data_IF_817452364399
#
_entry.id   IF_817452364399
#
_cell.length_a   1.000
_cell.length_b   1.000
_cell.length_c   1.000
_cell.angle_alpha   90.00
_cell.angle_beta   90.00
_cell.angle_gamma   90.00
#
_symmetry.space_group_name_H-M   'P 1'
#
loop_
_entity.id
_entity.type
_entity.pdbx_description
1 polymer ?
#
# COMPACT_ATOMS: atom_id res chain seq x y z
N UNK A 1 29.45 -9.58 -5.44
CA UNK A 1 29.94 -10.87 -5.80
C UNK A 1 28.90 -11.34 -6.50
N UNK A 2 29.48 -11.36 -8.01
CA UNK A 2 28.36 -11.93 -9.19
C UNK A 2 27.49 -13.50 -8.75
N UNK A 3 26.42 -13.82 -8.92
CA UNK A 3 25.59 -14.79 -8.58
C UNK A 3 26.82 -16.37 -9.40
N UNK A 4 27.39 -17.53 -8.96
CA UNK A 4 27.63 -18.01 -9.91
C UNK A 4 26.31 -19.13 -9.70
N UNK A 5 25.48 -18.98 -10.57
CA UNK A 5 24.11 -19.37 -10.93
C UNK A 5 24.86 -21.16 -11.02
N UNK A 6 24.04 -22.26 -10.32
CA UNK A 6 24.07 -23.20 -10.08
C UNK A 6 24.03 -23.67 -11.66
N UNK A 7 24.78 -24.35 -12.49
CA UNK A 7 24.61 -25.05 -14.10
C UNK A 7 24.40 -26.66 -13.41
N UNK A 8 22.70 -26.36 -13.13
CA UNK A 8 21.75 -27.44 -13.75
C UNK A 8 21.86 -27.83 -15.17
N UNK A 9 22.23 -29.00 -15.40
CA UNK A 9 22.19 -29.56 -16.74
C UNK A 9 20.16 -28.87 -17.24
N UNK A 10 20.26 -28.36 -18.33
CA UNK A 10 19.26 -27.67 -18.63
C UNK A 10 18.35 -29.06 -19.54
N UNK A 11 17.19 -29.47 -18.91
CA UNK A 11 16.46 -30.33 -19.60
C UNK A 11 15.93 -28.64 -20.70
N UNK A 12 16.27 -29.46 -21.66
CA UNK A 12 15.58 -28.31 -23.21
C UNK A 12 14.26 -28.20 -22.64
N UNK A 13 13.97 -27.65 -21.98
CA UNK A 13 12.54 -26.90 -22.02
C UNK A 13 12.43 -26.15 -22.88
N UNK A 14 10.85 -26.18 -24.02
CA UNK A 14 10.79 -25.96 -25.13
C UNK A 14 10.10 -24.44 -24.99
N UNK A 15 11.33 -23.65 -25.48
CA UNK A 15 11.22 -22.17 -25.53
C UNK A 15 9.93 -21.64 -26.57
N UNK A 16 8.58 -22.81 -26.89
CA UNK A 16 7.64 -22.38 -27.81
C UNK A 16 6.70 -22.11 -26.13
N UNK A 17 6.67 -22.41 -25.05
CA UNK A 17 6.49 -22.86 -23.63
C UNK A 17 6.59 -21.12 -23.20
N UNK A 18 7.26 -20.23 -23.70
CA UNK A 18 7.61 -18.58 -23.15
C UNK A 18 6.48 -17.85 -24.41
N UNK A 19 6.26 -18.69 -25.41
CA UNK A 19 5.31 -17.53 -25.96
C UNK A 19 3.60 -18.14 -26.62
N UNK A 20 3.94 -19.09 -26.14
CA UNK A 20 2.10 -20.04 -26.24
C UNK A 20 1.39 -18.84 -24.73
N UNK A 21 -0.21 -18.93 -24.63
CA UNK A 21 -0.55 -18.84 -23.69
C UNK A 21 -0.53 -19.73 -22.41
N UNK A 22 -0.68 -19.28 -21.12
CA UNK A 22 -0.61 -20.00 -20.49
C UNK A 22 -1.65 -21.13 -19.73
N UNK A 23 -2.82 -20.79 -20.17
CA UNK A 23 -3.76 -22.24 -20.40
C UNK A 23 -5.30 -22.03 -21.37
N UNK A 24 -4.97 -22.09 -23.06
CA UNK A 24 -5.40 -21.63 -24.32
C UNK A 24 -7.01 -22.75 -23.94
N UNK A 25 -6.70 -23.50 -23.41
CA UNK A 25 -7.92 -24.46 -23.46
C UNK A 25 -9.46 -23.98 -22.12
N UNK A 26 -8.88 -23.22 -21.04
CA UNK A 26 -9.59 -22.11 -20.52
C UNK A 26 -10.41 -21.32 -21.26
N UNK A 27 -9.61 -21.11 -22.16
CA UNK A 27 -10.14 -19.52 -22.26
C UNK A 27 -11.99 -19.45 -22.72
N UNK A 28 -12.77 -20.33 -23.44
CA UNK A 28 -13.93 -20.37 -23.47
C UNK A 28 -14.58 -20.15 -22.28
N UNK A 29 -14.32 -21.19 -21.72
CA UNK A 29 -14.73 -21.45 -19.95
C UNK A 29 -14.48 -20.25 -19.57
N UNK A 30 -13.70 -19.98 -19.06
CA UNK A 30 -13.35 -18.51 -18.34
C UNK A 30 -14.02 -17.10 -18.96
N UNK A 31 -14.42 -17.31 -20.44
CA UNK A 31 -15.13 -15.91 -20.76
C UNK A 31 -16.30 -15.98 -20.63
N UNK A 32 -16.97 -17.41 -21.04
CA UNK A 32 -18.18 -17.14 -20.53
C UNK A 32 -18.64 -16.96 -18.97
N UNK A 33 -17.98 -17.29 -17.86
CA UNK A 33 -18.00 -16.70 -16.60
C UNK A 33 -18.06 -15.76 -16.36
N UNK A 34 -16.71 -14.75 -17.37
CA UNK A 34 -16.66 -13.51 -16.89
C UNK A 34 -18.02 -13.08 -17.61
N UNK A 35 -18.53 -13.61 -18.64
CA UNK A 35 -20.06 -12.74 -19.56
C UNK A 35 -20.67 -13.41 -18.69
N UNK A 36 -21.15 -14.36 -17.72
CA UNK A 36 -22.55 -14.29 -16.81
C UNK A 36 -22.43 -13.17 -15.63
N UNK A 37 -20.90 -13.59 -15.11
CA UNK A 37 -20.85 -12.59 -13.92
C UNK A 37 -21.10 -11.05 -14.43
N UNK A 38 -20.66 -10.60 -15.28
CA UNK A 38 -20.60 -9.26 -15.96
C UNK A 38 -22.04 -8.93 -15.77
N UNK A 39 -22.92 -9.58 -16.56
CA UNK A 39 -24.34 -9.38 -16.73
C UNK A 39 -24.90 -9.12 -15.51
N UNK A 40 -24.09 -9.99 -14.76
CA UNK A 40 -25.26 -9.65 -13.15
C UNK A 40 -24.80 -8.15 -12.03
N UNK A 41 -23.46 -7.78 -12.84
CA UNK A 41 -23.14 -6.71 -11.90
C UNK A 41 -23.75 -5.35 -11.97
N UNK A 42 -24.87 -5.30 -12.99
CA UNK A 42 -25.81 -3.71 -12.78
C UNK A 42 -26.82 -4.18 -11.30
N UNK A 43 -26.63 -5.18 -11.21
CA UNK A 43 -27.59 -5.59 -10.12
C UNK A 43 -27.12 -6.33 -8.83
N UNK A 44 -26.02 -6.58 -8.77
CA UNK A 44 -25.61 -7.12 -7.90
C UNK A 44 -24.67 -6.27 -6.61
N UNK A 45 -23.89 -7.36 -5.28
CA UNK A 45 -23.31 -6.48 -4.20
C UNK A 45 -21.75 -6.67 -4.76
N UNK A 46 -21.10 -5.54 -3.61
CA UNK A 46 -19.67 -5.72 -3.78
C UNK A 46 -18.82 -6.82 -3.97
N UNK A 47 -19.48 -7.44 -3.49
CA UNK A 47 -18.96 -9.42 -3.72
C UNK A 47 -18.72 -9.79 -5.02
N UNK A 48 -19.86 -9.35 -5.46
CA UNK A 48 -19.90 -9.93 -7.18
C UNK A 48 -19.21 -8.70 -8.09
N UNK A 49 -19.02 -7.90 -7.58
CA UNK A 49 -18.05 -7.28 -8.21
C UNK A 49 -16.46 -7.80 -8.43
N UNK A 50 -16.23 -7.90 -6.63
CA UNK A 50 -14.39 -8.79 -6.33
C UNK A 50 -15.00 -9.88 -7.00
N UNK A 51 -15.43 -11.17 -7.49
CA UNK A 51 -15.77 -12.27 -7.95
C UNK A 51 -15.00 -11.63 -9.61
N UNK A 52 -16.43 -10.81 -9.83
CA UNK A 52 -16.38 -10.64 -11.25
C UNK A 52 -14.59 -10.71 -11.94
N UNK A 53 -14.27 -9.77 -10.63
CA UNK A 53 -12.27 -8.78 -10.78
C UNK A 53 -11.70 -10.16 -10.91
N UNK A 54 -11.95 -10.97 -9.82
CA UNK A 54 -11.52 -12.11 -10.26
C UNK A 54 -11.46 -13.07 -11.67
N UNK A 55 -12.63 -13.64 -11.65
CA UNK A 55 -12.71 -13.98 -13.10
C UNK A 55 -12.15 -13.59 -14.27
N UNK A 56 -12.18 -11.93 -14.39
CA UNK A 56 -11.20 -11.27 -15.32
C UNK A 56 -9.81 -11.40 -15.32
N UNK A 57 -9.16 -11.23 -13.93
CA UNK A 57 -8.45 -11.94 -13.88
C UNK A 57 -6.98 -13.20 -14.39
N UNK A 58 -8.37 -14.30 -13.78
CA UNK A 58 -8.18 -15.65 -14.39
C UNK A 58 -8.02 -15.79 -15.61
N UNK A 59 -8.72 -15.01 -16.21
CA UNK A 59 -9.00 -15.05 -18.62
C UNK A 59 -7.87 -14.42 -18.67
N UNK A 60 -7.35 -13.10 -18.29
CA UNK A 60 -5.96 -12.62 -18.08
C UNK A 60 -5.04 -13.36 -18.42
N UNK A 61 -4.86 -13.84 -17.15
CA UNK A 61 -3.34 -14.87 -17.27
C UNK A 61 -3.64 -15.68 -17.65
N UNK A 62 -5.04 -16.56 -18.16
CA UNK A 62 -4.88 -17.35 -19.23
C UNK A 62 -4.36 -16.94 -21.02
N UNK A 63 -4.73 -15.88 -20.90
CA UNK A 63 -4.48 -15.45 -22.39
C UNK A 63 -2.83 -15.03 -22.67
N UNK A 64 -2.62 -14.41 -20.99
CA UNK A 64 -1.09 -13.47 -21.22
C UNK A 64 0.05 -15.21 -21.34
N UNK A 65 0.73 -14.87 -21.71
CA UNK A 65 2.31 -15.75 -22.42
C UNK A 65 3.26 -15.34 -21.44
N UNK A 66 3.98 -16.38 -20.90
CA UNK A 66 4.83 -16.26 -19.81
C UNK A 66 5.99 -15.50 -19.97
N UNK A 67 5.97 -15.21 -21.53
CA UNK A 67 7.19 -13.98 -22.00
C UNK A 67 6.34 -12.50 -21.68
N UNK A 68 5.44 -11.95 -21.26
CA UNK A 68 4.69 -11.36 -21.24
C UNK A 68 4.47 -10.83 -20.30
N UNK A 69 4.18 -11.79 -19.45
CA UNK A 69 4.24 -11.42 -17.80
C UNK A 69 5.68 -11.17 -17.16
N UNK A 70 6.67 -11.83 -17.56
CA UNK A 70 7.90 -11.26 -17.25
C UNK A 70 8.41 -10.03 -17.97
N UNK A 71 7.81 -9.54 -18.75
CA UNK A 71 7.83 -8.00 -19.82
C UNK A 71 7.41 -6.81 -18.65
N UNK A 72 6.00 -7.55 -18.32
CA UNK A 72 5.33 -6.83 -17.28
C UNK A 72 5.82 -6.65 -16.10
N UNK A 73 6.41 -7.34 -15.35
CA UNK A 73 6.92 -7.47 -14.31
C UNK A 73 8.16 -6.59 -13.74
N UNK A 74 9.04 -7.18 -15.10
CA UNK A 74 10.45 -6.19 -15.37
C UNK A 74 10.36 -4.70 -15.60
N UNK A 75 9.56 -4.72 -16.60
CA UNK A 75 9.99 -3.32 -17.08
C UNK A 75 8.67 -2.40 -17.17
N UNK A 76 6.99 -3.32 -17.06
CA UNK A 76 5.88 -2.23 -16.83
C UNK A 76 5.69 -2.33 -15.37
N UNK A 77 5.39 -2.74 -14.80
CA UNK A 77 5.29 -2.59 -13.13
C UNK A 77 6.55 -1.52 -12.18
N UNK A 78 7.38 -2.26 -12.75
CA UNK A 78 8.86 -1.19 -12.02
C UNK A 78 8.31 0.38 -12.26
N UNK A 79 8.35 0.83 -13.62
CA UNK A 79 8.18 2.14 -14.21
C UNK A 79 7.24 2.49 -14.14
N UNK A 80 6.19 2.22 -13.62
CA UNK A 80 4.64 2.46 -13.67
C UNK A 80 5.20 2.32 -11.75
N UNK A 81 5.55 1.94 -11.25
CA UNK A 81 5.78 2.41 -9.83
C UNK A 81 6.29 3.55 -9.22
N UNK A 82 7.81 3.81 -10.54
CA UNK A 82 8.79 4.70 -10.49
C UNK A 82 7.91 6.26 -10.74
N UNK A 83 6.92 5.98 -11.40
CA UNK A 83 6.11 7.23 -12.31
C UNK A 83 5.04 7.81 -11.23
N UNK A 84 4.78 6.69 -10.70
CA UNK A 84 3.26 7.22 -9.41
C UNK A 84 4.15 8.02 -8.44
N UNK A 85 5.60 7.14 -8.02
CA UNK A 85 6.48 7.55 -6.86
C UNK A 85 6.51 9.09 -7.64
N UNK A 86 6.93 9.22 -8.69
CA UNK A 86 7.87 10.41 -8.91
C UNK A 86 6.34 11.68 -8.96
N UNK A 87 5.25 11.40 -9.24
CA UNK A 87 4.43 11.85 -9.65
C UNK A 87 3.13 12.18 -8.07
N UNK A 88 3.56 11.95 -7.00
CA UNK A 88 2.77 11.65 -5.70
C UNK A 88 3.95 13.22 -5.01
N UNK A 89 5.52 12.65 -4.91
CA UNK A 89 6.43 13.38 -4.71
C UNK A 89 6.45 15.04 -5.93
N UNK A 90 6.35 15.45 -6.76
CA UNK A 90 6.15 16.07 -7.17
C UNK A 90 4.96 16.73 -7.23
N UNK A 91 3.60 16.40 -6.46
CA UNK A 91 2.51 17.19 -6.50
C UNK A 91 1.84 16.80 -7.84
N UNK A 92 2.24 15.71 -8.45
CA UNK A 92 0.87 16.13 -10.07
C UNK A 92 -0.01 14.87 -9.99
N UNK A 93 -0.55 14.06 -9.28
CA UNK A 93 -1.63 13.69 -8.55
C UNK A 93 -2.44 14.33 -8.43
N UNK A 94 -1.84 15.57 -6.99
CA UNK A 94 -2.83 16.74 -6.54
C UNK A 94 -3.18 17.64 -7.60
N UNK A 95 -2.40 18.02 -8.14
CA UNK A 95 -2.45 18.87 -9.75
C UNK A 95 -3.66 18.53 -10.68
N UNK A 96 -3.20 17.21 -11.15
CA UNK A 96 -4.18 16.66 -11.77
C UNK A 96 -6.31 16.42 -11.53
N UNK A 97 -6.09 16.05 -9.96
CA UNK A 97 -7.34 16.15 -9.28
C UNK A 97 -8.16 17.06 -9.47
N UNK A 98 -7.50 18.29 -8.95
CA UNK A 98 -7.75 19.53 -8.86
C UNK A 98 -8.49 20.64 -10.09
N UNK A 99 -7.67 20.22 -11.03
CA UNK A 99 -7.91 20.35 -12.53
C UNK A 99 -9.75 19.61 -13.03
N UNK A 100 -9.80 18.86 -12.08
CA UNK A 100 -10.87 18.15 -12.30
C UNK A 100 -11.06 16.91 -13.84
N UNK A 101 -12.12 17.03 -14.37
CA UNK A 101 -12.54 15.92 -15.03
C UNK A 101 -12.31 16.35 -16.38
N UNK A 102 -11.01 16.74 -16.74
CA UNK A 102 -11.08 17.47 -18.44
C UNK A 102 -9.62 16.53 -18.79
N UNK A 103 -9.48 16.53 -20.16
CA UNK A 103 -7.83 16.72 -20.58
C UNK A 103 -7.26 17.57 -20.23
N UNK A 104 -5.92 17.36 -20.09
CA UNK A 104 -5.00 18.07 -19.71
C UNK A 104 -3.22 17.71 -20.42
N UNK A 105 -2.64 19.14 -20.66
CA UNK A 105 -1.85 18.90 -21.29
C UNK A 105 -0.74 18.92 -20.41
N UNK A 106 0.10 18.02 -21.00
CA UNK A 106 1.85 17.84 -19.95
C UNK A 106 2.42 19.00 -19.74
N UNK A 107 2.54 19.88 -20.98
CA UNK A 107 2.98 21.16 -20.91
C UNK A 107 2.59 21.89 -19.84
N UNK A 108 1.01 21.85 -19.54
CA UNK A 108 0.50 22.80 -18.61
C UNK A 108 0.78 22.49 -17.54
N UNK A 109 0.87 21.12 -17.14
CA UNK A 109 0.92 20.51 -16.03
C UNK A 109 2.49 21.00 -15.51
N UNK A 110 3.08 20.74 -16.22
CA UNK A 110 4.83 20.84 -16.29
C UNK A 110 5.41 22.54 -15.47
N UNK A 111 4.60 23.58 -16.43
CA UNK A 111 4.61 24.81 -15.91
C UNK A 111 4.59 25.08 -14.58
N UNK A 112 3.15 24.18 -14.25
CA UNK A 112 2.54 24.55 -13.03
C UNK A 112 3.10 23.71 -11.86
N UNK A 113 3.68 22.49 -12.02
CA UNK A 113 4.56 22.00 -11.29
C UNK A 113 5.93 22.65 -11.29
N UNK A 114 5.97 23.65 -12.13
CA UNK A 114 8.20 23.97 -11.75
C UNK A 114 8.76 22.93 -12.72
N UNK A 115 8.32 22.09 -13.15
CA UNK A 115 9.58 21.12 -13.67
C UNK A 115 9.61 21.82 -15.19
N UNK A 116 10.81 21.21 -15.36
CA UNK A 116 11.92 21.44 -16.84
C UNK A 116 11.25 21.14 -17.78
N UNK A 117 10.49 22.41 -18.90
CA UNK A 117 9.96 21.63 -20.18
C UNK A 117 10.82 20.52 -21.11
N UNK A 118 12.27 20.61 -20.93
CA UNK A 118 13.14 19.58 -21.30
C UNK A 118 12.69 18.47 -21.31
N UNK A 119 12.21 18.48 -19.69
CA UNK A 119 11.19 17.11 -19.57
C UNK A 119 10.09 16.66 -19.78
N UNK A 120 10.02 17.13 -21.10
CA UNK A 120 8.67 16.85 -21.30
C UNK A 120 8.70 16.81 -23.06
N UNK A 121 8.88 16.93 -23.95
CA UNK A 121 8.75 16.69 -25.24
C UNK A 121 9.60 15.77 -25.97
N UNK A 122 8.75 14.40 -26.23
CA UNK A 122 9.25 13.63 -27.13
C UNK A 122 9.73 13.69 -28.35
N UNK A 123 11.14 14.17 -28.85
CA UNK A 123 11.75 14.00 -30.18
C UNK A 123 13.06 13.77 -29.32
N UNK A 124 13.11 12.41 -30.95
CA UNK A 124 14.55 11.85 -30.70
C UNK A 124 15.62 12.91 -31.29
N UNK A 125 16.59 12.77 -30.23
CA UNK A 125 18.25 13.25 -30.57
C UNK A 125 19.21 12.27 -29.94
N UNK A 126 19.22 11.27 -30.58
CA UNK A 126 20.75 10.39 -30.25
C UNK A 126 21.83 11.16 -30.00
N UNK A 127 22.28 11.62 -28.72
CA UNK A 127 23.59 12.15 -28.47
C UNK A 127 23.95 11.28 -27.12
N UNK A 128 25.31 11.01 -27.00
CA UNK A 128 25.88 10.46 -25.57
C UNK A 128 25.53 11.37 -24.57
N UNK A 129 24.83 11.56 -23.29
CA UNK A 129 24.90 11.52 -22.38
C UNK A 129 23.43 11.24 -21.44
N UNK A 130 23.08 10.21 -21.63
CA UNK A 130 22.27 9.37 -21.34
C UNK A 130 21.95 9.10 -19.99
N UNK A 131 21.10 9.91 -19.41
CA UNK A 131 20.55 9.86 -17.93
C UNK A 131 19.44 10.92 -16.91
N UNK A 132 19.27 12.14 -18.18
CA UNK A 132 18.39 13.84 -17.59
C UNK A 132 17.88 13.74 -17.89
N UNK A 133 17.51 13.39 -19.35
CA UNK A 133 16.45 14.25 -20.15
C UNK A 133 14.97 13.87 -21.09
N UNK A 134 14.14 13.45 -20.22
CA UNK A 134 12.92 13.18 -20.93
C UNK A 134 12.05 12.19 -19.54
N UNK A 135 11.66 12.86 -18.32
CA UNK A 135 11.08 12.15 -17.48
C UNK A 135 9.60 12.27 -17.86
N UNK A 136 8.92 13.21 -17.80
CA UNK A 136 7.29 13.30 -17.31
C UNK A 136 6.37 12.88 -18.64
N UNK A 137 6.79 13.53 -19.93
CA UNK A 137 5.66 13.36 -20.68
C UNK A 137 6.57 11.56 -20.93
N UNK A 138 7.47 11.00 -20.79
CA UNK A 138 7.40 9.88 -21.04
C UNK A 138 7.06 8.57 -19.37
N UNK A 139 6.77 9.70 -18.52
CA UNK A 139 6.22 8.72 -16.95
C UNK A 139 4.76 8.54 -17.63
N UNK A 140 4.15 10.01 -18.26
CA UNK A 140 2.76 10.30 -18.19
C UNK A 140 2.09 9.39 -19.30
N UNK A 141 2.78 8.96 -20.83
CA UNK A 141 3.01 8.16 -21.71
C UNK A 141 3.33 6.91 -21.12
N UNK A 142 4.26 6.07 -20.15
CA UNK A 142 3.79 4.73 -19.51
C UNK A 142 2.87 4.56 -18.86
N UNK A 143 2.73 5.50 -17.96
CA UNK A 143 0.99 5.35 -17.20
C UNK A 143 0.21 5.15 -17.82
N UNK A 144 0.00 5.95 -18.94
CA UNK A 144 -1.16 5.53 -19.88
C UNK A 144 -1.34 4.43 -21.05
N UNK A 145 0.47 3.57 -21.20
CA UNK A 145 -0.26 2.47 -21.92
C UNK A 145 -0.09 1.68 -20.54
N UNK A 146 0.19 1.54 -19.45
CA UNK A 146 0.09 0.75 -18.49
C UNK A 146 -1.68 0.74 -17.90
N UNK A 147 -2.46 2.12 -18.44
CA UNK A 147 -3.87 2.04 -18.21
C UNK A 147 -4.43 2.65 -17.23
N UNK A 148 -3.39 3.12 -16.52
CA UNK A 148 -3.67 4.47 -15.26
C UNK A 148 -4.22 5.63 -15.80
N UNK A 149 -4.24 6.16 -17.13
CA UNK A 149 -4.34 7.13 -17.13
C UNK A 149 -4.89 7.26 -19.02
N UNK A 150 -5.98 7.94 -19.38
CA UNK A 150 -6.42 7.73 -20.71
C UNK A 150 -5.83 8.67 -21.48
N UNK A 151 -5.34 8.59 -22.30
CA UNK A 151 -4.73 9.38 -23.31
C UNK A 151 -5.95 9.97 -24.51
N UNK A 152 -5.89 10.85 -24.42
CA UNK A 152 -7.02 11.47 -25.87
C UNK A 152 -6.63 12.53 -26.57
N UNK A 153 -5.01 12.74 -26.83
CA UNK A 153 -4.65 13.66 -27.94
C UNK A 153 -2.86 13.10 -27.56
N UNK A 154 -2.52 13.88 -28.20
CA UNK A 154 -0.88 13.72 -28.11
C UNK A 154 -0.31 14.79 -26.76
N UNK A 155 0.51 14.26 -26.13
CA UNK A 155 0.59 14.62 -24.51
C UNK A 155 -0.57 15.03 -23.90
N UNK A 156 -1.60 14.50 -24.02
CA UNK A 156 -2.93 15.02 -23.38
C UNK A 156 -3.56 14.17 -22.43
N UNK A 157 -4.14 13.72 -21.58
CA UNK A 157 -4.28 12.81 -20.33
C UNK A 157 -5.31 13.28 -19.87
N UNK A 158 -6.50 12.20 -19.43
CA UNK A 158 -7.52 12.14 -18.89
C UNK A 158 -7.19 11.32 -17.56
N UNK A 159 -7.62 11.81 -16.34
CA UNK A 159 -7.45 11.12 -15.01
C UNK A 159 -8.46 10.12 -14.81
N UNK A 160 -8.14 8.56 -14.54
CA UNK A 160 -9.12 7.78 -14.16
C UNK A 160 -9.11 7.79 -12.46
N UNK A 161 -10.08 7.17 -12.06
CA UNK A 161 -10.41 6.80 -10.27
C UNK A 161 -9.40 6.62 -9.31
N UNK A 162 -8.37 5.64 -10.55
CA UNK A 162 -7.15 5.37 -9.49
C UNK A 162 -6.08 6.38 -9.66
N UNK A 163 -5.99 7.65 -10.50
CA UNK A 163 -5.05 8.41 -10.55
C UNK A 163 -5.14 9.19 -9.94
N UNK A 164 -6.77 10.12 -10.08
CA UNK A 164 -7.50 10.95 -8.84
C UNK A 164 -7.02 10.32 -7.34
N UNK A 165 -7.51 9.10 -6.96
CA UNK A 165 -6.97 8.40 -5.63
C UNK A 165 -5.79 8.48 -5.40
N UNK A 166 -4.76 8.69 -6.16
CA UNK A 166 -3.05 8.96 -5.47
C UNK A 166 -3.06 10.33 -5.14
N UNK A 167 -4.01 11.08 -5.14
CA UNK A 167 -4.11 12.76 -5.02
C UNK A 167 -4.16 12.67 -2.78
N UNK A 168 -5.06 11.31 -2.67
CA UNK A 168 -5.72 11.18 -1.39
C UNK A 168 -4.03 10.55 -0.27
N UNK A 169 -3.64 11.51 0.43
CA UNK A 169 -2.38 10.57 1.43
C UNK A 169 -2.37 9.59 1.77
N UNK A 170 -3.79 8.61 2.18
CA UNK A 170 -3.70 7.55 2.00
C UNK A 170 -3.55 6.45 1.39
N UNK A 171 -3.55 7.21 -0.18
CA UNK A 171 -3.17 5.56 -0.96
C UNK A 171 -1.57 6.62 -2.06
N UNK A 172 -1.65 7.60 -2.08
CA UNK A 172 -0.37 8.31 -2.74
C UNK A 172 0.66 7.98 -2.05
N UNK A 173 0.67 8.26 -0.86
CA UNK A 173 1.62 8.14 0.51
C UNK A 173 2.72 6.83 0.56
N UNK A 174 1.83 6.23 0.59
CA UNK A 174 2.30 4.22 0.49
C UNK A 174 3.19 4.13 -0.75
N UNK A 175 3.25 4.93 -1.53
CA UNK A 175 4.29 4.82 -2.47
C UNK A 175 5.83 5.29 -2.14
N UNK A 176 5.90 6.33 -1.78
CA UNK A 176 7.21 6.79 -0.58
C UNK A 176 7.26 5.67 0.68
N UNK A 177 6.59 5.87 1.34
CA UNK A 177 6.66 5.71 2.64
C UNK A 177 6.61 4.54 2.95
N UNK A 178 6.11 3.69 2.27
CA UNK A 178 6.36 2.26 1.93
C UNK A 178 7.11 1.45 1.09
N UNK A 179 6.70 1.65 -0.48
CA UNK A 179 7.17 1.08 -1.79
C UNK A 179 8.51 1.68 -2.09
N UNK A 180 8.96 2.64 -1.94
CA UNK A 180 10.22 3.10 -2.46
C UNK A 180 11.30 3.41 -1.31
N UNK A 181 10.97 3.53 0.01
CA UNK A 181 11.66 3.04 1.03
C UNK A 181 12.35 1.47 1.76
N UNK A 182 11.26 0.49 1.39
CA UNK A 182 11.23 -0.24 1.60
C UNK A 182 12.00 -1.67 0.49
N UNK A 183 11.15 -1.42 -0.76
CA UNK A 183 11.30 -1.80 -1.89
C UNK A 183 12.78 -2.97 -2.35
N UNK A 184 13.97 -2.34 -1.80
CA UNK A 184 15.27 -3.15 -2.13
C UNK A 184 15.45 -4.12 -1.18
N UNK A 185 14.66 -4.07 -0.31
CA UNK A 185 14.75 -5.17 0.66
C UNK A 185 14.27 -6.39 0.53
N UNK A 186 12.55 -6.34 -0.42
CA UNK A 186 12.06 -7.46 -1.05
C UNK A 186 13.16 -7.60 -2.21
N UNK A 187 13.01 -7.06 -2.91
CA UNK A 187 14.21 -7.16 -4.19
C UNK A 187 15.23 -8.17 -4.10
N UNK A 188 16.07 -7.60 -3.20
CA UNK A 188 17.23 -8.50 -3.06
C UNK A 188 17.29 -9.39 -1.76
N UNK A 189 16.17 -10.38 -1.29
CA UNK A 189 15.74 -10.98 -0.70
C UNK A 189 15.90 -11.99 -1.51
N UNK A 190 16.62 -12.28 -2.53
CA UNK A 190 16.79 -13.15 -3.02
C UNK A 190 18.33 -13.49 -3.01
N UNK A 191 19.66 -12.38 -2.91
CA UNK A 191 20.59 -12.02 -2.37
C UNK A 191 20.78 -12.52 -0.74
N UNK A 192 19.94 -12.39 0.26
CA UNK A 192 19.81 -11.71 1.19
C UNK A 192 19.40 -13.20 1.47
N UNK A 193 18.85 -14.24 1.27
CA UNK A 193 18.51 -15.33 1.40
C UNK A 193 19.53 -16.83 1.25
N UNK A 194 20.51 -16.10 -0.04
CA UNK A 194 21.78 -17.08 -0.36
C UNK A 194 22.80 -16.85 0.49
N UNK A 195 22.83 -15.75 1.07
CA UNK A 195 24.04 -15.69 1.78
C UNK A 195 24.09 -16.31 3.35
N UNK A 196 22.75 -16.57 3.23
CA UNK A 196 22.20 -17.44 4.81
C UNK A 196 21.96 -19.02 4.48
N UNK A 197 22.41 -19.50 3.43
CA UNK A 197 22.34 -20.86 2.78
C UNK A 197 20.62 -21.25 2.74
N UNK A 198 19.86 -20.43 2.44
CA UNK A 198 18.38 -20.28 2.23
C UNK A 198 17.78 -20.97 3.67
N UNK A 199 17.99 -20.22 4.76
CA UNK A 199 17.59 -20.92 6.20
C UNK A 199 16.30 -19.32 6.13
N UNK A 200 15.43 -19.82 6.61
CA UNK A 200 14.53 -18.54 7.51
C UNK A 200 15.29 -17.72 8.83
N UNK A 201 15.49 -16.65 8.41
CA UNK A 201 15.82 -15.61 9.04
C UNK A 201 14.44 -15.57 10.55
N UNK A 202 15.53 -15.74 11.59
CA UNK A 202 14.55 -15.59 12.89
C UNK A 202 14.29 -14.34 13.89
N UNK A 203 15.97 -13.58 13.57
CA UNK A 203 16.29 -12.27 14.29
C UNK A 203 15.79 -10.85 13.31
N UNK A 204 14.92 -10.57 14.25
CA UNK A 204 14.12 -8.93 13.74
C UNK A 204 15.55 -7.94 13.52
N UNK A 205 16.42 -7.85 13.93
CA UNK A 205 17.69 -7.49 13.28
C UNK A 205 18.32 -7.56 12.53
N UNK A 206 18.65 -8.69 11.74
CA UNK A 206 18.79 -8.95 10.79
C UNK A 206 17.86 -9.66 9.40
N UNK A 207 17.33 -8.71 8.36
CA UNK A 207 16.15 -8.94 7.79
C UNK A 207 17.05 -8.30 6.33
N UNK A 208 15.84 -8.55 5.46
CA UNK A 208 16.67 -8.11 4.30
C UNK A 208 16.25 -7.09 3.98
N UNK A 209 15.79 -6.39 4.58
CA UNK A 209 15.70 -4.75 4.78
C UNK A 209 17.16 -4.05 4.72
N UNK A 210 17.48 -4.74 6.07
CA UNK A 210 19.39 -4.36 6.83
C UNK A 210 19.75 -4.80 5.62
N UNK A 211 19.80 -5.97 5.29
CA UNK A 211 20.73 -6.38 4.06
C UNK A 211 21.03 -5.19 3.24
N UNK A 212 19.83 -4.99 2.63
CA UNK A 212 19.77 -4.03 1.33
C UNK A 212 19.58 -2.67 0.99
N UNK A 213 19.80 -2.18 2.52
CA UNK A 213 20.51 -0.68 2.62
C UNK A 213 21.38 -0.81 3.44
N UNK A 214 21.72 -1.40 4.07
CA UNK A 214 23.02 -1.24 4.84
C UNK A 214 22.58 -0.85 6.07
N UNK A 215 21.69 -0.74 6.57
CA UNK A 215 20.99 -0.28 8.09
C UNK A 215 21.05 -1.52 9.29
N UNK A 216 20.92 -0.87 10.29
CA UNK A 216 20.90 -1.67 11.66
C UNK A 216 19.29 -1.28 12.09
N UNK A 217 18.76 -0.83 11.45
CA UNK A 217 17.56 0.06 11.77
C UNK A 217 16.47 -0.63 11.46
N UNK A 218 15.15 -1.08 12.47
CA UNK A 218 13.60 -1.81 11.50
C UNK A 218 13.45 -0.67 11.04
N UNK A 219 12.41 -0.93 10.08
CA UNK A 219 11.60 -0.23 9.10
C UNK A 219 10.62 1.28 9.57
N UNK A 220 10.55 0.83 10.38
CA UNK A 220 9.63 2.20 11.21
C UNK A 220 10.74 3.87 11.16
N UNK A 221 11.89 3.08 12.25
CA UNK A 221 13.03 4.07 12.24
C UNK A 221 13.65 4.59 11.02
N UNK A 222 13.63 3.36 10.18
CA UNK A 222 14.53 3.36 8.82
C UNK A 222 13.55 4.83 7.92
N UNK A 223 12.24 4.53 7.81
CA UNK A 223 11.59 5.48 7.15
C UNK A 223 11.38 6.92 7.75
N UNK A 224 11.43 7.39 9.16
CA UNK A 224 11.90 8.00 9.57
C UNK A 224 12.71 8.92 9.63
N UNK A 225 13.93 8.43 9.29
CA UNK A 225 15.59 9.03 9.09
C UNK A 225 15.52 9.50 7.86
N UNK A 226 15.14 8.75 6.41
CA UNK A 226 14.76 9.11 5.67
C UNK A 226 13.85 10.47 5.06
N UNK A 227 13.37 10.73 6.22
CA UNK A 227 11.78 12.04 6.26
C UNK A 227 10.82 11.57 5.63
N UNK A 228 10.41 10.21 6.08
CA UNK A 228 9.43 9.74 5.33
C UNK A 228 8.23 9.05 6.50
N UNK A 229 8.38 9.87 7.51
CA UNK A 229 7.28 8.96 8.34
C UNK A 229 6.43 9.31 8.23
N UNK A 230 5.68 10.79 8.12
CA UNK A 230 4.21 11.34 7.65
C UNK A 230 3.60 10.03 6.60
N UNK A 231 4.65 10.36 5.56
CA UNK A 231 3.59 9.03 4.47
C UNK A 231 3.51 7.91 5.14
N UNK A 232 4.66 7.43 5.52
CA UNK A 232 4.17 5.74 5.84
C UNK A 232 2.52 5.63 7.08
N UNK A 233 2.80 7.07 7.92
CA UNK A 233 1.62 6.86 9.08
C UNK A 233 0.10 7.45 8.02
N UNK A 234 0.39 8.38 7.14
CA UNK A 234 -1.02 8.83 6.40
C UNK A 234 -1.36 7.77 5.51
N UNK A 235 -0.86 6.64 5.30
CA UNK A 235 -0.90 5.37 4.30
C UNK A 235 -1.57 4.55 5.50
N UNK A 236 -0.71 4.21 6.51
CA UNK A 236 -1.36 3.29 7.69
C UNK A 236 -2.68 3.42 8.47
N UNK A 237 -3.02 5.29 8.57
CA UNK A 237 -4.30 5.67 8.67
C UNK A 237 -4.99 5.18 7.72
N UNK A 238 -4.92 5.21 6.32
CA UNK A 238 -5.68 4.68 5.09
C UNK A 238 -5.86 2.92 5.18
N UNK A 239 -5.35 2.07 6.18
CA UNK A 239 -5.33 0.58 5.89
C UNK A 239 -6.63 -0.09 5.77
N UNK A 240 -7.82 0.53 6.47
CA UNK A 240 -8.92 0.15 6.58
C UNK A 240 -10.06 1.34 5.67
N UNK A 241 -9.56 1.67 4.72
CA UNK A 241 -10.47 2.66 3.62
C UNK A 241 -11.05 1.41 3.03
N UNK A 242 -12.66 1.61 2.47
CA UNK A 242 -13.26 0.72 1.89
C UNK A 242 -13.39 -0.65 2.53
N UNK A 243 -13.36 -0.39 3.88
CA UNK A 243 -13.47 -2.36 4.84
C UNK A 243 -14.89 -1.90 5.78
N UNK A 244 -15.73 -2.52 6.42
CA UNK A 244 -15.83 -2.56 7.62
C UNK A 244 -14.99 -2.30 8.54
N UNK A 245 -15.51 -1.28 9.31
CA UNK A 245 -14.52 -0.89 10.51
C UNK A 245 -14.71 -2.39 11.57
N UNK A 246 -14.14 -2.56 12.20
CA UNK A 246 -13.70 -3.67 13.56
C UNK A 246 -15.50 -2.81 14.48
N UNK A 247 -15.66 -2.24 14.26
CA UNK A 247 -16.77 -1.91 15.36
C UNK A 247 -18.19 -1.83 14.54
N UNK A 248 -18.41 -2.27 13.21
CA UNK A 248 -19.70 -2.18 12.74
C UNK A 248 -20.20 -3.49 13.47
N UNK A 249 -21.39 -3.75 13.76
CA UNK A 249 -22.49 -4.53 14.28
C UNK A 249 -22.33 -5.78 13.32
N UNK A 250 -21.86 -5.87 12.10
CA UNK A 250 -21.53 -7.11 11.49
C UNK A 250 -20.37 -7.74 11.85
N UNK A 251 -19.36 -7.08 12.33
CA UNK A 251 -17.94 -7.65 12.44
C UNK A 251 -17.36 -7.38 13.75
N UNK A 252 -18.37 -6.56 14.92
CA UNK A 252 -17.87 -7.17 16.26
C UNK A 252 -18.70 -5.77 16.94
N UNK A 253 -19.64 -6.87 17.69
CA UNK A 253 -20.97 -6.28 18.70
C UNK A 253 -20.32 -5.39 19.66
N UNK A 254 -20.01 -4.45 19.51
CA UNK A 254 -19.44 -3.29 20.56
C UNK A 254 -20.59 -3.02 22.01
N UNK A 255 -21.45 -2.60 21.29
CA UNK A 255 -22.40 -2.14 22.64
C UNK A 255 -22.74 -3.70 23.54
N UNK A 256 -22.89 -4.76 22.61
CA UNK A 256 -23.01 -6.09 23.69
C UNK A 256 -22.20 -6.48 24.27
N UNK A 257 -21.11 -6.54 23.61
CA UNK A 257 -19.81 -6.85 24.16
C UNK A 257 -18.96 -6.46 25.12
N UNK A 258 -18.55 -5.08 25.23
CA UNK A 258 -17.68 -4.16 25.51
C UNK A 258 -18.86 -3.09 26.56
N UNK A 259 -19.72 -2.62 25.88
CA UNK A 259 -20.33 -1.26 26.34
C UNK A 259 -21.33 -1.76 27.64
N UNK A 260 -21.40 -3.06 27.48
CA UNK A 260 -22.87 -3.54 27.99
C UNK A 260 -22.09 -4.39 29.69
N UNK A 261 -21.80 -3.70 30.45
CA UNK A 261 -21.48 -4.41 31.57
C UNK A 261 -20.21 -3.36 32.11
N UNK A 262 -19.75 -2.58 30.98
CA UNK A 262 -18.50 -2.43 31.55
C UNK A 262 -18.52 -1.41 32.77
N UNK A 263 -17.65 -1.09 33.79
CA UNK A 263 -17.59 -0.46 34.95
C UNK A 263 -17.73 0.97 33.98
N UNK A 264 -18.87 1.76 34.88
CA UNK A 264 -19.26 2.84 35.10
C UNK A 264 -18.58 4.02 35.54
N UNK A 265 -17.32 3.74 35.86
CA UNK A 265 -16.51 4.82 36.93
C UNK A 265 -15.91 5.79 35.55
N UNK A 266 -15.96 7.20 35.58
CA UNK A 266 -15.58 8.05 34.54
C UNK A 266 -14.24 7.70 34.82
N UNK A 267 -13.43 7.28 35.59
CA UNK A 267 -12.30 7.23 35.81
C UNK A 267 -11.04 5.92 35.57
N UNK A 268 -12.26 4.77 35.17
CA UNK A 268 -12.09 3.61 35.11
C UNK A 268 -11.37 3.74 33.61
N UNK A 269 -9.75 2.85 32.93
CA UNK A 269 -9.66 2.68 31.75
C UNK A 269 -10.66 1.62 31.43
N UNK A 270 -11.56 2.26 30.00
CA UNK A 270 -12.08 1.12 29.28
C UNK A 270 -11.83 0.62 28.09
N UNK A 271 -10.95 1.42 26.91
CA UNK A 271 -10.50 0.49 26.03
C UNK A 271 -8.81 1.35 26.08
N UNK A 272 -8.15 0.44 25.83
CA UNK A 272 -7.02 0.83 25.44
C UNK A 272 -6.28 0.55 24.13
N UNK A 273 -5.71 1.59 23.43
CA UNK A 273 -5.78 1.26 21.09
C UNK A 273 -4.04 1.16 21.93
N UNK A 274 -3.36 0.19 21.69
CA UNK A 274 -2.04 -0.47 21.39
C UNK A 274 -1.62 -0.23 19.95
N UNK A 275 -0.66 0.29 19.90
CA UNK A 275 0.12 0.73 18.72
C UNK A 275 -1.28 1.12 17.63
N UNK A 276 -1.86 2.37 17.94
CA UNK A 276 -3.22 3.10 17.44
C UNK A 276 -2.39 3.95 16.67
N UNK A 277 -1.61 4.25 16.45
CA UNK A 277 -0.07 5.07 15.43
C UNK A 277 -1.22 6.72 16.05
N UNK A 278 -1.56 7.61 14.80
CA UNK A 278 -2.31 8.83 15.22
C UNK A 278 -3.53 8.91 16.08
N UNK A 279 -4.48 7.74 16.44
CA UNK A 279 -5.57 7.53 17.29
C UNK A 279 -6.72 7.71 16.45
N UNK A 280 -6.61 7.48 14.79
CA UNK A 280 -7.95 7.37 13.99
C UNK A 280 -9.10 6.81 14.38
N UNK A 281 -8.29 5.14 14.67
CA UNK A 281 -9.60 4.20 15.29
C UNK A 281 -10.62 4.83 16.68
N UNK A 282 -9.75 5.19 17.46
CA UNK A 282 -10.28 5.64 18.53
C UNK A 282 -11.29 7.04 18.46
N UNK A 283 -10.66 7.57 17.58
CA UNK A 283 -11.37 9.01 17.09
C UNK A 283 -12.95 8.40 16.23
N UNK A 284 -12.87 7.64 15.72
CA UNK A 284 -14.20 6.97 15.09
C UNK A 284 -15.33 6.19 15.90
N UNK A 285 -14.29 5.39 17.28
CA UNK A 285 -14.64 4.94 18.28
C UNK A 285 -15.70 6.04 18.84
N UNK A 286 -15.31 6.90 19.28
CA UNK A 286 -15.82 7.94 20.01
C UNK A 286 -16.96 8.59 19.46
N UNK A 287 -16.66 8.93 18.09
CA UNK A 287 -17.82 9.70 17.01
C UNK A 287 -19.25 8.05 17.32
N UNK A 288 -19.21 7.12 16.85
CA UNK A 288 -19.76 5.60 17.01
C UNK A 288 -20.59 5.97 18.27
N UNK A 289 -19.78 5.54 19.29
CA UNK A 289 -20.17 5.27 20.39
C UNK A 289 -19.62 6.75 21.74
N UNK A 290 -20.36 7.55 21.29
CA UNK A 290 -20.26 9.01 22.40
C UNK A 290 -20.68 8.79 23.95
N UNK A 291 -21.51 8.12 24.15
CA UNK A 291 -21.65 7.95 25.30
C UNK A 291 -21.06 6.83 26.17
N UNK A 292 -19.81 5.70 25.42
CA UNK A 292 -19.24 4.67 25.75
C UNK A 292 -18.69 5.22 27.24
N UNK A 293 -18.19 4.26 28.38
CA UNK A 293 -18.14 4.44 29.99
C UNK A 293 -16.31 4.65 29.86
N UNK A 294 -16.29 5.54 30.74
CA UNK A 294 -14.84 5.29 31.35
C UNK A 294 -13.74 6.34 30.36
N UNK A 295 -12.19 6.06 30.60
CA UNK A 295 -11.50 6.38 29.60
C UNK A 295 -10.74 6.15 28.61
N UNK A 296 -10.74 6.46 27.41
CA UNK A 296 -9.69 6.09 26.15
C UNK A 296 -8.60 6.88 26.07
N UNK A 297 -7.39 5.49 25.71
CA UNK A 297 -6.23 5.51 25.83
C UNK A 297 -5.80 5.23 24.45
N UNK A 298 -4.67 6.24 23.93
CA UNK A 298 -3.99 5.62 22.81
C UNK A 298 -2.87 5.22 23.10
N UNK A 299 -2.36 4.53 22.91
CA UNK A 299 -1.28 3.95 23.62
C UNK A 299 0.07 3.84 22.18
N UNK A 300 1.15 4.53 22.05
CA UNK A 300 2.34 4.08 20.75
C UNK A 300 3.36 4.87 21.46
N UNK A 301 4.06 3.98 20.53
CA UNK A 301 5.82 4.41 20.61
C UNK A 301 6.09 6.05 20.90
N UNK A 302 6.92 6.86 21.59
CA UNK A 302 7.36 7.83 21.78
C UNK A 302 7.16 9.05 20.34
N UNK A 303 7.83 8.54 19.69
CA UNK A 303 7.99 8.93 18.39
C UNK A 303 6.94 9.23 17.39
N UNK A 304 5.63 8.67 17.95
CA UNK A 304 4.15 8.26 17.23
C UNK A 304 3.88 9.43 17.72
N UNK A 305 3.56 9.36 19.24
CA UNK A 305 2.56 10.24 20.14
C UNK A 305 2.78 11.82 20.03
N UNK A 306 4.42 12.03 20.01
CA UNK A 306 4.74 13.16 19.93
C UNK A 306 4.44 13.69 18.23
N UNK A 307 4.29 13.19 17.57
CA UNK A 307 3.72 13.95 16.43
C UNK A 307 2.09 14.03 15.75
N UNK A 308 1.44 13.92 16.88
CA UNK A 308 -0.33 13.83 17.30
C UNK A 308 -0.43 15.25 17.08
N UNK A 309 -0.84 16.30 16.58
CA UNK A 309 -0.60 17.54 16.49
C UNK A 309 -2.52 17.68 17.07
N UNK A 310 -3.64 17.09 16.22
CA UNK A 310 -5.06 17.26 16.52
C UNK A 310 -5.13 15.91 17.20
N UNK A 311 -5.99 15.39 18.23
CA UNK A 311 -6.29 14.18 18.44
C UNK A 311 -7.24 14.84 20.18
N UNK A 312 -8.92 13.97 19.95
CA UNK A 312 -9.50 15.03 21.19
C UNK A 312 -8.72 14.99 22.60
N UNK A 313 -8.71 16.29 23.37
CA UNK A 313 -8.30 16.11 24.90
C UNK A 313 -8.96 14.57 25.71
N UNK A 314 -10.47 14.20 25.34
CA UNK A 314 -10.52 13.30 25.81
C UNK A 314 -9.90 11.42 25.74
N UNK A 315 -9.01 11.51 24.82
CA UNK A 315 -8.38 10.29 24.52
C UNK A 315 -7.21 10.61 25.12
N UNK A 316 -6.63 9.80 25.92
CA UNK A 316 -5.38 10.28 26.70
C UNK A 316 -4.43 9.45 25.76
N UNK A 317 -3.50 10.27 25.61
CA UNK A 317 -1.71 10.01 25.02
C UNK A 317 -1.29 9.08 26.01
N UNK A 318 -0.73 8.13 25.62
CA UNK A 318 0.29 7.51 26.96
C UNK A 318 1.44 7.08 25.69
N UNK A 319 2.67 7.15 26.10
CA UNK A 319 3.68 6.57 25.00
C UNK A 319 3.98 5.37 26.08
N UNK A 320 4.02 4.47 25.38
CA UNK A 320 4.45 3.19 25.42
C UNK A 320 4.61 2.01 24.70
N UNK A 321 5.59 1.18 25.09
CA UNK A 321 6.41 -0.05 24.05
C UNK A 321 5.60 -0.96 24.52
N UNK A 322 4.91 -1.79 23.39
CA UNK A 322 4.17 -2.77 24.13
C UNK A 322 4.85 -4.49 23.86
N UNK A 323 6.49 -4.22 24.15
CA UNK A 323 7.47 -5.02 24.82
C UNK A 323 7.64 -5.07 26.36
N UNK A 324 7.21 -3.91 26.70
CA UNK A 324 7.12 -3.97 28.19
C UNK A 324 5.44 -4.11 28.96
N UNK A 325 5.45 -4.33 30.45
CA UNK A 325 4.76 -4.79 31.24
C UNK A 325 3.63 -3.74 30.59
N UNK A 326 2.44 -3.94 30.37
CA UNK A 326 1.24 -3.05 30.37
C UNK A 326 0.64 -2.06 31.37
N UNK A 327 0.93 -1.52 31.42
CA UNK A 327 0.66 -0.02 32.45
C UNK A 327 -0.83 -0.02 32.95
N UNK A 328 -1.38 -0.21 32.19
CA UNK A 328 -2.99 0.44 31.96
C UNK A 328 -3.68 -0.85 32.73
N UNK A 329 -4.47 -1.11 33.98
CA UNK A 329 -4.67 -2.48 34.65
C UNK A 329 -5.88 -2.38 35.09
N UNK A 330 -7.48 -2.57 34.83
CA UNK A 330 -8.72 -2.48 35.02
C UNK A 330 -9.38 -4.23 35.24
N UNK A 331 -10.21 -4.37 35.65
CA UNK A 331 -11.29 -5.21 35.40
C UNK A 331 -12.00 -5.57 34.20
N UNK A 332 -12.66 -4.17 33.52
CA UNK A 332 -13.16 -4.72 32.81
C UNK A 332 -12.49 -3.71 30.93
N UNK A 333 -10.83 -3.86 31.15
CA UNK A 333 -10.06 -3.16 30.27
C UNK A 333 -10.35 -3.96 29.03
N UNK A 334 -10.32 -3.32 28.05
CA UNK A 334 -10.40 -4.20 26.79
C UNK A 334 -9.10 -3.51 25.86
N UNK A 335 -8.44 -4.51 25.72
CA UNK A 335 -7.03 -3.81 24.89
C UNK A 335 -6.97 -4.70 23.88
N UNK A 336 -6.73 -3.70 22.38
CA UNK A 336 -6.87 -3.77 21.31
C UNK A 336 -5.40 -3.76 20.59
N UNK A 337 -4.89 -4.85 20.05
CA UNK A 337 -3.69 -4.38 19.29
C UNK A 337 -3.93 -4.04 17.70
N UNK A 338 -4.37 -3.30 17.64
CA UNK A 338 -4.78 -2.70 16.36
C UNK A 338 -3.22 -2.58 15.60
N UNK A 339 -2.76 -3.68 15.35
CA UNK A 339 -0.68 -3.73 14.70
C UNK A 339 -1.36 -4.47 13.35
N UNK A 340 -0.49 -3.89 12.46
CA UNK A 340 -0.78 -4.76 11.07
C UNK A 340 -0.46 -5.69 11.17
N UNK A 341 -1.28 -6.32 10.78
CA UNK A 341 -1.12 -8.27 10.51
C UNK A 341 -0.02 -8.80 10.42
N UNK A 342 1.05 -8.54 10.02
CA UNK A 342 2.44 -8.87 10.13
C UNK A 342 3.07 -9.30 11.94
N UNK A 343 2.75 -8.38 12.74
CA UNK A 343 3.47 -8.49 14.26
C UNK A 343 2.34 -9.47 14.62
N UNK A 344 0.98 -9.52 14.66
CA UNK A 344 0.02 -10.52 15.70
C UNK A 344 0.17 -11.63 15.65
N UNK A 345 0.55 -12.34 14.76
CA UNK A 345 0.83 -14.05 14.68
C UNK A 345 1.74 -14.33 15.60
N UNK A 346 2.56 -13.68 16.45
CA UNK A 346 3.44 -14.28 17.51
C UNK A 346 3.60 -14.08 19.17
N UNK A 347 2.49 -12.93 19.54
CA UNK A 347 2.15 -12.14 21.08
C UNK A 347 1.37 -12.51 21.66
N UNK A 348 0.01 -12.51 20.57
CA UNK A 348 -1.50 -12.30 21.48
C UNK A 348 -2.00 -13.68 21.27
N UNK A 349 -2.10 -14.29 22.62
CA UNK A 349 -2.47 -15.62 22.96
C UNK A 349 -3.15 -14.65 24.47
N UNK A 350 -4.50 -14.18 24.27
CA UNK A 350 -5.10 -14.23 24.97
C UNK A 350 -5.18 -15.43 26.01
N UNK A 351 -5.23 -14.63 27.38
CA UNK A 351 -5.37 -15.44 28.63
C UNK A 351 -6.79 -14.83 28.92
#
# INVERSE_FOLDING_TARGET
>A
MAAETPTYPLSPMDLLIATHPNNAEAIPKLLNEVVESVNNLTTGTDQDRKDTLVKCRALALAIETPRETMVDHCWGQMGTIAAIGFGVDAGLWILMAQNGDKPQKVTDLAMSLGVDPKLLSGLLTINYNALANCRLGRLMRHVSAMGLLIEVGEDEYLSTNYTKALSLPQIGHGYLGLTACNGSGILKFHEFSRKRGWVNPTNPQDTSLMYAYGTDKDIFSWVVDLGYGKHLNDYLGGYNLGRPLWMDPDVYPVKERLIDGAESSPDAPFLVDIGGNVGHDLVRFQSRHPNAPGKLILQDLPMMIRQIKDLDPAIIRMEYDFHDEQPVKGQSLEIFPMIPFQLSRYQFRMK
#
